data_IF_654412615339
#
_entry.id   IF_654412615339
#
_cell.length_a   1.000
_cell.length_b   1.000
_cell.length_c   1.000
_cell.angle_alpha   90.00
_cell.angle_beta   90.00
_cell.angle_gamma   90.00
#
_symmetry.space_group_name_H-M   'P 1'
#
loop_
_entity.id
_entity.type
_entity.pdbx_description
1 polymer ?
#
# COMPACT_ATOMS: atom_id res chain seq x y z
N UNK A 1 3.99 -18.37 9.56
CA UNK A 1 2.57 -17.74 10.08
C UNK A 1 2.36 -16.02 9.39
N UNK A 2 3.35 -15.62 8.79
CA UNK A 2 3.19 -14.13 8.25
C UNK A 2 2.79 -14.60 6.54
N UNK A 3 3.36 -15.68 5.69
CA UNK A 3 2.44 -15.82 4.82
C UNK A 3 1.04 -16.26 4.69
N UNK A 4 0.69 -16.91 5.88
CA UNK A 4 -0.27 -17.22 6.00
C UNK A 4 -1.86 -16.17 6.19
N UNK A 5 -0.98 -14.98 7.16
CA UNK A 5 -1.85 -13.66 7.08
C UNK A 5 -2.11 -13.02 6.12
N UNK A 6 -1.18 -13.00 5.35
CA UNK A 6 -1.18 -12.34 4.14
C UNK A 6 -2.05 -13.01 3.44
N UNK A 7 -1.92 -14.56 2.47
CA UNK A 7 -2.88 -15.26 2.42
C UNK A 7 -4.63 -15.10 2.84
N UNK A 8 -4.64 -15.05 4.06
CA UNK A 8 -5.97 -15.11 4.60
C UNK A 8 -6.49 -13.16 4.04
N UNK A 9 -5.35 -12.59 4.26
CA UNK A 9 -6.04 -11.06 4.56
C UNK A 9 -6.76 -10.78 2.70
N UNK A 10 -5.87 -11.37 1.43
CA UNK A 10 -5.97 -11.22 0.34
C UNK A 10 -7.13 -12.28 -0.22
N UNK A 11 -7.14 -13.43 0.45
CA UNK A 11 -8.73 -13.92 0.25
C UNK A 11 -10.23 -13.45 0.47
N UNK A 12 -9.71 -12.47 1.86
CA UNK A 12 -11.07 -11.81 2.09
C UNK A 12 -11.36 -10.65 1.39
N UNK A 13 -10.11 -10.13 0.68
CA UNK A 13 -10.02 -8.89 0.20
C UNK A 13 -10.19 -8.99 -1.25
N UNK A 14 -10.41 -10.35 -1.97
CA UNK A 14 -10.48 -10.85 -3.42
C UNK A 14 -9.52 -9.83 -3.79
N UNK A 15 -7.67 -10.36 -3.38
CA UNK A 15 -6.76 -9.81 -3.72
C UNK A 15 -6.00 -10.80 -4.89
N UNK A 16 -5.60 -10.79 -5.98
CA UNK A 16 -4.99 -11.66 -6.86
C UNK A 16 -3.38 -11.23 -6.76
N UNK A 17 -2.08 -11.42 -6.81
CA UNK A 17 -1.27 -11.36 -6.73
C UNK A 17 -0.40 -12.06 -7.95
N UNK A 18 0.39 -11.57 -9.12
CA UNK A 18 0.94 -12.47 -9.43
C UNK A 18 2.70 -12.98 -9.51
N UNK A 19 2.93 -12.75 -8.21
CA UNK A 19 4.38 -12.56 -7.98
C UNK A 19 4.65 -13.86 -6.93
N UNK A 20 6.22 -13.81 -7.04
CA UNK A 20 6.43 -15.11 -6.20
C UNK A 20 7.12 -14.42 -5.02
N UNK A 21 7.60 -13.71 -4.71
CA UNK A 21 7.99 -12.69 -3.44
C UNK A 21 7.01 -11.56 -3.11
N UNK A 22 5.77 -11.86 -3.06
CA UNK A 22 4.74 -10.68 -2.26
C UNK A 22 4.95 -10.23 -0.66
N UNK A 23 5.30 -8.97 -0.24
CA UNK A 23 5.57 -8.81 0.64
C UNK A 23 4.20 -8.76 1.38
N UNK A 24 4.38 -8.38 2.72
CA UNK A 24 3.56 -8.39 4.30
C UNK A 24 2.28 -7.31 3.22
N UNK A 25 0.90 -7.22 3.52
CA UNK A 25 0.19 -6.18 3.29
C UNK A 25 0.16 -5.28 4.57
N UNK A 26 -0.49 -4.17 4.24
CA UNK A 26 0.02 -2.91 4.98
C UNK A 26 -2.04 -2.86 4.98
N UNK A 27 -2.25 -3.09 6.52
CA UNK A 27 -3.06 -2.83 6.76
C UNK A 27 -3.78 -1.75 7.19
N UNK A 28 -2.74 -1.07 8.27
CA UNK A 28 -3.06 0.25 8.85
C UNK A 28 -2.13 1.26 8.30
N UNK A 29 -2.45 2.61 7.90
CA UNK A 29 -1.49 3.53 7.21
C UNK A 29 -0.08 3.80 8.08
N UNK A 30 -0.36 3.10 9.72
CA UNK A 30 0.41 3.62 10.28
C UNK A 30 1.87 2.57 10.23
N UNK A 31 1.61 1.27 9.82
CA UNK A 31 2.25 0.10 9.24
C UNK A 31 3.33 0.16 8.23
N UNK A 32 3.02 1.14 7.91
CA UNK A 32 3.42 1.69 6.45
C UNK A 32 4.95 2.79 7.03
N UNK A 33 5.70 2.28 6.07
CA UNK A 33 7.18 2.86 6.25
C UNK A 33 7.23 4.09 5.44
N UNK A 34 6.33 4.68 6.09
CA UNK A 34 6.62 6.27 5.38
C UNK A 34 6.98 7.81 6.33
N UNK A 35 7.27 8.69 6.19
CA UNK A 35 7.49 9.53 7.61
C UNK A 35 6.16 9.92 8.09
N UNK A 36 6.77 10.66 9.64
CA UNK A 36 5.66 10.78 10.38
C UNK A 36 4.84 11.86 9.94
N UNK A 37 5.70 12.92 9.09
CA UNK A 37 4.63 14.24 8.71
C UNK A 37 3.93 13.67 7.81
N UNK A 38 4.20 13.06 6.70
CA UNK A 38 3.13 12.58 5.68
C UNK A 38 1.95 11.40 6.59
N UNK A 39 2.79 10.79 7.27
CA UNK A 39 1.62 9.49 8.26
C UNK A 39 0.75 10.59 8.72
N UNK A 40 0.89 11.77 9.49
CA UNK A 40 0.34 13.07 10.26
C UNK A 40 -0.67 13.32 9.16
N UNK A 41 0.15 13.94 8.47
CA UNK A 41 -1.24 14.95 7.01
C UNK A 41 -1.96 13.78 6.86
N UNK A 42 -1.42 12.21 6.32
CA UNK A 42 -2.74 11.32 5.75
C UNK A 42 -3.71 11.00 6.61
N UNK A 43 -3.33 10.58 8.12
CA UNK A 43 -4.37 10.33 8.92
C UNK A 43 -5.52 11.83 9.01
N UNK A 44 -4.74 13.32 8.98
CA UNK A 44 -5.76 14.29 9.69
C UNK A 44 -7.01 14.36 8.27
N UNK A 45 -6.40 14.22 7.12
CA UNK A 45 -7.41 13.70 5.90
C UNK A 45 -8.47 12.89 6.07
N UNK A 46 -8.51 11.69 7.30
CA UNK A 46 -9.02 10.84 7.66
C UNK A 46 -8.86 9.28 7.02
N UNK A 47 -7.59 9.13 6.11
CA UNK A 47 -7.37 7.89 5.65
C UNK A 47 -6.45 7.76 6.81
N UNK A 48 -6.93 6.34 7.59
CA UNK A 48 -7.11 5.77 8.63
C UNK A 48 -6.25 3.92 8.36
N UNK A 49 -7.37 3.40 7.65
CA UNK A 49 -6.94 1.73 7.02
C UNK A 49 -7.05 2.06 5.55
N UNK A 50 -5.85 1.07 5.29
CA UNK A 50 -5.61 1.11 3.54
C UNK A 50 -7.01 0.65 2.99
N UNK A 51 -7.06 0.79 1.47
CA UNK A 51 -7.94 0.02 0.76
C UNK A 51 -7.27 -1.29 0.10
N UNK A 52 -7.95 -2.13 -0.34
CA UNK A 52 -7.06 -3.58 -0.78
C UNK A 52 -5.93 -3.32 -1.48
N UNK A 53 -6.48 -2.72 -2.55
CA UNK A 53 -5.20 -1.84 -2.94
C UNK A 53 -3.94 -1.73 -2.89
N UNK A 54 -4.12 -0.33 -1.96
CA UNK A 54 -3.31 0.57 -1.48
C UNK A 54 -1.97 -0.86 -0.63
N UNK A 55 -3.30 -1.45 0.23
CA UNK A 55 -2.50 -2.45 1.34
C UNK A 55 -1.12 -3.45 0.80
N UNK A 56 -1.60 -3.68 -0.63
CA UNK A 56 -0.55 -4.72 -1.38
C UNK A 56 0.41 -3.75 -2.14
N UNK A 57 0.17 -2.55 -3.01
CA UNK A 57 0.81 -1.86 -3.22
C UNK A 57 1.56 -1.04 -2.93
N UNK A 58 1.37 -0.19 -1.57
CA UNK A 58 2.58 0.54 -0.87
C UNK A 58 3.80 -0.66 -0.52
N UNK A 59 3.57 -1.63 0.24
CA UNK A 59 4.98 -2.67 0.20
C UNK A 59 5.82 -2.93 -1.09
N UNK A 60 5.08 -3.05 -2.46
CA UNK A 60 5.62 -2.96 -3.48
C UNK A 60 6.20 -2.02 -3.84
N UNK A 61 5.90 -0.73 -4.13
CA UNK A 61 6.11 0.67 -4.15
C UNK A 61 7.15 0.89 -3.94
N UNK A 62 7.39 0.69 -2.35
CA UNK A 62 8.43 0.86 -1.07
C UNK A 62 9.69 0.48 -1.04
N UNK A 63 9.56 -1.10 -2.22
CA UNK A 63 10.85 -2.00 -2.30
C UNK A 63 10.95 -1.66 -3.97
N UNK A 64 10.53 -0.49 -4.62
CA UNK A 64 11.19 0.35 -5.91
C UNK A 64 10.91 -1.25 -6.89
N UNK A 65 9.78 -1.74 -6.61
CA UNK A 65 9.32 -2.83 -7.73
C UNK A 65 8.46 -2.16 -8.84
N UNK A 66 8.35 -2.11 -9.90
CA UNK A 66 7.22 -2.27 -11.26
C UNK A 66 6.00 -3.06 -11.02
N UNK A 67 4.74 -2.06 -10.83
CA UNK A 67 3.93 -2.94 -10.55
C UNK A 67 2.44 -2.70 -11.49
N UNK A 68 1.77 -3.47 -11.80
CA UNK A 68 0.66 -3.26 -12.61
C UNK A 68 -0.72 -3.98 -11.25
N UNK A 69 -1.85 -2.82 -11.34
CA UNK A 69 -2.58 -2.69 -10.81
C UNK A 69 -3.74 -2.57 -10.89
N UNK A 70 -4.60 -3.29 -11.10
CA UNK A 70 -5.99 -3.50 -11.95
C UNK A 70 -6.65 -3.95 -10.48
N UNK A 71 -7.94 -2.71 -10.85
CA UNK A 71 -9.18 -2.29 -9.64
C UNK A 71 -9.94 -1.63 -10.72
N UNK A 72 -11.24 -1.20 -9.83
CA UNK A 72 -12.50 -0.05 -10.42
C UNK A 72 -12.06 1.14 -10.12
N UNK A 73 -12.65 1.93 -10.17
CA UNK A 73 -12.95 3.65 -10.12
C UNK A 73 -12.98 3.56 -8.55
N UNK A 74 -13.07 4.70 -7.68
CA UNK A 74 -13.02 4.57 -6.43
C UNK A 74 -12.31 3.54 -5.66
N UNK A 75 -11.28 2.85 -5.73
CA UNK A 75 -10.76 1.61 -5.27
C UNK A 75 -9.77 1.84 -4.48
N UNK A 76 -9.24 3.67 -4.43
CA UNK A 76 -8.55 4.32 -3.72
C UNK A 76 -6.86 3.84 -4.38
N UNK A 77 -6.88 3.29 -5.70
CA UNK A 77 -5.69 3.75 -6.31
C UNK A 77 -5.23 4.59 -6.92
N UNK A 78 -5.68 5.92 -6.79
CA UNK A 78 -5.23 7.21 -6.70
C UNK A 78 -4.06 7.62 -5.37
N UNK A 79 -4.30 7.31 -4.18
CA UNK A 79 -3.48 7.33 -3.34
C UNK A 79 -2.32 6.25 -2.94
N UNK A 80 -3.06 5.23 -3.61
CA UNK A 80 -1.69 4.03 -3.51
C UNK A 80 -0.46 4.26 -4.54
N UNK A 81 -0.66 4.93 -5.61
CA UNK A 81 0.54 5.19 -6.60
C UNK A 81 0.89 6.81 -6.08
N UNK A 82 0.19 7.74 -5.28
CA UNK A 82 0.64 9.32 -5.24
C UNK A 82 1.27 9.00 -4.18
N UNK A 83 1.06 8.45 -2.82
CA UNK A 83 1.50 8.54 -1.29
C UNK A 83 3.12 8.16 -1.92
N UNK A 84 3.59 6.68 -2.57
CA UNK A 84 4.62 6.35 -2.49
C UNK A 84 5.64 7.54 -3.46
N UNK A 85 5.54 8.18 -4.42
CA UNK A 85 5.58 8.92 -5.54
C UNK A 85 5.90 10.02 -4.69
N UNK A 86 5.10 10.88 -3.77
CA UNK A 86 5.14 12.22 -2.69
C UNK A 86 6.19 11.81 -2.11
N UNK A 87 6.44 10.45 -1.59
CA UNK A 87 7.61 10.24 0.32
C UNK A 87 8.65 10.51 -1.30
N UNK A 88 8.89 9.54 -2.48
CA UNK A 88 9.83 9.38 -3.27
C UNK A 88 10.63 10.88 -3.55
N UNK A 89 10.00 11.25 -4.42
CA UNK A 89 10.08 13.13 -4.65
C UNK A 89 10.60 13.86 -3.48
N UNK A 90 10.02 13.83 -2.24
CA UNK A 90 10.34 14.38 -1.45
C UNK A 90 11.72 14.28 -0.38
N UNK A 91 12.20 12.94 -0.84
CA UNK A 91 13.91 12.57 -0.44
C UNK A 91 14.72 12.61 -1.60
N UNK A 92 14.53 13.76 -2.39
CA UNK A 92 15.02 13.84 -3.80
C UNK A 92 16.52 14.85 -3.14
N UNK A 93 17.52 14.93 -3.24
CA UNK A 93 18.05 16.17 -2.95
C UNK A 93 17.74 17.75 -3.55
#
# INVERSE_FOLDING_TARGET
>A
MVDQDVAMFCARCDITVEESDVPRTIQMLHEANFSDYCLEVISRLGFVESTPIQSQEWPMAVKGRDLIAIAEADSGKTLAYLLPTLVHVSAQP
#
